data_IF_747414204520
#
_entry.id   IF_747414204520
#
_cell.length_a   1.000
_cell.length_b   1.000
_cell.length_c   1.000
_cell.angle_alpha   90.00
_cell.angle_beta   90.00
_cell.angle_gamma   90.00
#
_symmetry.space_group_name_H-M   'P 1'
#
loop_
_entity.id
_entity.type
_entity.pdbx_description
1 polymer ?
#
# COMPACT_ATOMS: atom_id res chain seq x y z
N UNK A 1 4.28 -5.08 15.73
CA UNK A 1 3.24 -6.07 15.94
C UNK A 1 2.18 -6.32 16.28
N UNK A 2 2.74 -6.33 17.71
CA UNK A 2 1.29 -6.57 18.49
C UNK A 2 0.04 -5.99 18.40
N UNK A 3 0.09 -4.55 18.36
CA UNK A 3 -1.33 -3.66 18.44
C UNK A 3 -1.18 -3.82 17.12
N UNK A 4 -0.88 -4.54 15.48
CA UNK A 4 -1.72 -4.03 14.49
C UNK A 4 -2.47 -5.54 14.95
N UNK A 5 -1.93 -6.33 15.11
CA UNK A 5 -2.80 -7.68 15.44
C UNK A 5 -4.15 -7.56 16.21
N UNK A 6 -3.83 -6.52 17.59
CA UNK A 6 -4.71 -6.39 18.48
C UNK A 6 -5.98 -5.28 17.15
N UNK A 7 -5.62 -4.28 16.73
CA UNK A 7 -6.22 -3.15 15.85
C UNK A 7 -6.88 -4.48 14.57
N UNK A 8 -6.67 -4.83 13.99
CA UNK A 8 -7.13 -5.88 12.53
C UNK A 8 -7.94 -7.38 13.70
N UNK A 9 -8.20 -7.68 14.74
CA UNK A 9 -8.96 -8.20 15.74
C UNK A 9 -10.04 -7.75 15.88
N UNK A 10 -10.00 -6.73 15.81
CA UNK A 10 -11.30 -4.87 16.29
C UNK A 10 -11.87 -4.64 15.17
N UNK A 11 -11.19 -4.28 14.45
CA UNK A 11 -11.70 -4.02 13.12
C UNK A 11 -12.23 -5.34 12.46
N UNK A 12 -12.23 -6.53 12.19
CA UNK A 12 -12.90 -7.37 11.82
C UNK A 12 -14.05 -7.96 12.73
N UNK A 13 -13.88 -7.70 13.92
CA UNK A 13 -15.10 -7.84 14.76
C UNK A 13 -16.33 -6.94 14.91
N UNK A 14 -15.91 -5.59 14.27
CA UNK A 14 -16.95 -4.16 14.37
C UNK A 14 -17.75 -4.44 13.04
N UNK A 15 -16.83 -4.46 11.91
CA UNK A 15 -17.34 -5.08 10.65
C UNK A 15 -17.65 -6.18 10.35
N UNK A 16 -17.29 -7.23 11.13
CA UNK A 16 -18.18 -8.76 10.65
C UNK A 16 -17.43 -9.44 9.50
N UNK A 17 -16.54 -8.84 8.82
CA UNK A 17 -15.40 -9.72 7.45
C UNK A 17 -14.26 -9.91 7.90
N UNK A 18 -13.25 -10.55 7.25
CA UNK A 18 -11.97 -10.34 7.72
C UNK A 18 -11.33 -9.61 7.17
N UNK A 19 -10.06 -9.16 7.91
CA UNK A 19 -9.38 -7.94 7.64
C UNK A 19 -7.96 -8.04 7.46
N UNK A 20 -7.32 -7.79 6.54
CA UNK A 20 -5.85 -7.77 6.85
C UNK A 20 -4.93 -6.56 6.82
N UNK A 21 -4.18 -6.24 7.53
CA UNK A 21 -3.59 -4.86 7.91
C UNK A 21 -2.18 -5.18 7.15
N UNK A 22 -1.33 -3.79 6.28
CA UNK A 22 -0.58 -3.61 5.83
C UNK A 22 0.48 -2.76 6.21
N UNK A 23 1.67 -2.14 6.84
CA UNK A 23 2.15 -1.27 6.56
C UNK A 23 2.86 -1.01 5.02
N UNK A 24 2.61 0.35 4.58
CA UNK A 24 3.30 0.58 2.95
C UNK A 24 5.06 0.91 3.29
N UNK A 25 5.59 0.85 3.80
CA UNK A 25 7.17 0.32 4.09
C UNK A 25 7.20 -1.19 4.22
N UNK A 26 6.19 -2.11 4.63
CA UNK A 26 6.86 -3.84 4.49
C UNK A 26 6.15 -4.39 3.37
N UNK A 27 5.29 -3.77 2.60
CA UNK A 27 4.81 -4.26 1.32
C UNK A 27 5.34 -4.21 0.26
N UNK A 28 5.26 -5.60 -0.09
CA UNK A 28 5.80 -5.32 -1.93
C UNK A 28 5.21 -3.88 -2.95
N UNK A 29 6.41 -3.41 -3.71
CA UNK A 29 6.26 -2.32 -4.84
C UNK A 29 5.03 -2.23 -5.47
N UNK A 30 4.35 -3.39 -5.85
CA UNK A 30 3.27 -3.69 -6.32
C UNK A 30 1.94 -3.52 -5.65
N UNK A 31 1.63 -4.18 -4.45
CA UNK A 31 0.88 -3.48 -3.23
C UNK A 31 0.80 -2.32 -2.93
N UNK A 32 1.84 -1.48 -2.85
CA UNK A 32 1.71 -0.45 -2.14
C UNK A 32 1.53 0.30 -3.21
N UNK A 33 1.21 0.23 -4.44
CA UNK A 33 0.98 1.15 -5.93
C UNK A 33 -0.97 0.91 -6.01
N UNK A 34 -0.72 -0.62 -5.83
CA UNK A 34 -2.19 -0.98 -6.15
C UNK A 34 -2.91 -0.25 -4.95
N UNK A 35 -2.84 -0.10 -3.60
CA UNK A 35 -3.50 0.35 -2.56
C UNK A 35 -2.96 2.05 -2.72
N UNK A 36 -2.22 2.54 -2.83
CA UNK A 36 -1.94 4.12 -3.26
C UNK A 36 -2.96 4.69 -4.00
N UNK A 37 -2.36 4.00 -5.66
CA UNK A 37 -3.01 4.52 -6.88
C UNK A 37 -4.34 4.00 -7.26
N UNK A 38 -4.89 2.90 -7.27
CA UNK A 38 -5.95 1.93 -7.39
C UNK A 38 -7.08 1.29 -6.44
N UNK A 39 -6.34 1.99 -5.08
CA UNK A 39 -7.41 2.17 -3.92
C UNK A 39 -8.61 2.87 -3.39
N UNK A 40 -9.20 2.51 -2.61
CA UNK A 40 -10.38 3.66 -1.94
C UNK A 40 -9.44 4.44 -0.61
N UNK A 41 -9.55 5.71 -0.50
CA UNK A 41 -8.83 6.37 0.05
C UNK A 41 -9.95 6.64 1.38
N UNK A 42 -9.75 5.41 2.43
CA UNK A 42 -10.77 5.73 3.23
C UNK A 42 -10.31 7.07 4.86
N UNK A 43 -9.35 7.26 5.22
CA UNK A 43 -8.88 8.57 5.60
C UNK A 43 -7.24 8.73 5.29
N UNK A 44 -6.93 10.71 4.89
CA UNK A 44 -5.36 10.86 5.41
C UNK A 44 -5.52 12.04 6.31
N UNK A 45 -4.53 12.19 7.00
CA UNK A 45 -4.47 12.58 8.34
C UNK A 45 -3.88 14.03 7.38
N UNK A 46 -2.80 13.65 6.18
CA UNK A 46 -1.82 14.61 5.63
C UNK A 46 -1.62 14.37 4.46
N UNK A 47 -2.39 14.83 3.61
CA UNK A 47 -2.08 15.24 2.00
C UNK A 47 -0.83 15.49 1.60
N UNK A 48 -0.08 15.57 2.06
CA UNK A 48 1.44 16.08 1.67
C UNK A 48 2.17 14.76 1.14
N UNK A 49 1.90 13.85 2.64
CA UNK A 49 2.42 12.64 2.53
C UNK A 49 1.98 11.63 1.98
N UNK A 50 0.62 11.57 1.86
CA UNK A 50 -0.18 10.76 1.02
C UNK A 50 -0.13 11.18 -0.52
N UNK A 51 0.44 12.22 -0.80
CA UNK A 51 0.63 12.31 -2.06
C UNK A 51 1.79 11.98 -2.47
N UNK A 52 3.14 12.07 -1.59
CA UNK A 52 4.21 11.78 -1.92
C UNK A 52 4.56 10.33 -2.07
N UNK A 53 3.98 9.98 -1.01
CA UNK A 53 3.87 8.25 -1.04
C UNK A 53 3.19 7.48 -2.52
N UNK A 54 1.65 8.16 -3.00
CA UNK A 54 1.32 8.38 -4.09
C UNK A 54 2.57 8.49 -5.33
N UNK A 55 3.17 9.47 -5.51
CA UNK A 55 4.66 9.67 -6.65
C UNK A 55 5.64 8.66 -6.42
N UNK A 56 6.38 8.59 -5.25
CA UNK A 56 6.80 7.37 -5.06
C UNK A 56 6.32 6.03 -5.38
N UNK A 57 4.74 5.46 -4.87
CA UNK A 57 5.15 4.59 -5.78
C UNK A 57 4.37 3.81 -7.16
N UNK A 58 4.42 5.54 -7.98
CA UNK A 58 4.43 5.28 -9.24
C UNK A 58 5.63 4.94 -9.71
N UNK A 59 6.89 6.05 -9.07
CA UNK A 59 8.14 5.74 -9.91
C UNK A 59 8.34 4.39 -9.72
N UNK A 60 8.45 3.92 -8.57
CA UNK A 60 8.84 2.41 -8.20
C UNK A 60 8.55 1.42 -9.15
N UNK A 61 7.04 1.15 -9.70
CA UNK A 61 6.54 0.78 -10.72
C UNK A 61 7.09 0.73 -12.33
N UNK A 62 7.54 2.20 -12.39
CA UNK A 62 8.12 2.76 -13.69
C UNK A 62 9.32 1.81 -13.99
N UNK A 63 10.03 2.28 -12.76
CA UNK A 63 11.35 1.83 -12.96
C UNK A 63 11.51 0.28 -12.69
N UNK A 64 10.16 -0.59 -12.02
CA UNK A 64 10.57 -2.30 -11.98
C UNK A 64 10.16 -2.33 -13.68
N UNK A 65 9.35 -1.91 -14.67
CA UNK A 65 9.05 -1.91 -15.67
C UNK A 65 9.95 -1.55 -16.76
N UNK A 66 10.81 -0.63 -16.71
CA UNK A 66 11.51 -0.40 -17.41
C UNK A 66 12.85 -1.35 -17.39
N UNK A 67 12.94 -1.69 -15.85
CA UNK A 67 14.33 -2.81 -16.09
C UNK A 67 13.83 -4.26 -16.50
N UNK A 68 12.69 -4.61 -16.82
CA UNK A 68 11.79 -5.78 -16.86
C UNK A 68 12.09 -6.02 -18.51
N UNK A 69 12.18 -4.86 -19.27
CA UNK A 69 11.95 -4.34 -21.02
C UNK A 69 13.51 -4.32 -21.22
N UNK A 70 14.53 -4.16 -20.35
CA UNK A 70 15.96 -4.10 -20.88
C UNK A 70 16.63 -5.35 -20.39
N UNK A 71 16.00 -6.45 -19.86
CA UNK A 71 16.47 -7.80 -19.14
C UNK A 71 16.08 -8.98 -20.47
N UNK A 72 15.70 -7.97 -21.78
CA UNK A 72 14.90 -9.08 -22.68
C UNK A 72 15.29 -8.95 -23.76
N UNK A 73 16.65 -7.85 -24.03
CA UNK A 73 17.38 -7.74 -24.96
C UNK A 73 18.71 -8.22 -24.87
#
# INVERSE_FOLDING_TARGET
MRDLLKLEAKLEREIGIPVDLALFDQVSPRLAYKALVRGIKILSRNNILFNALTTLAIAQIQDTQVKRVGKLR
#
